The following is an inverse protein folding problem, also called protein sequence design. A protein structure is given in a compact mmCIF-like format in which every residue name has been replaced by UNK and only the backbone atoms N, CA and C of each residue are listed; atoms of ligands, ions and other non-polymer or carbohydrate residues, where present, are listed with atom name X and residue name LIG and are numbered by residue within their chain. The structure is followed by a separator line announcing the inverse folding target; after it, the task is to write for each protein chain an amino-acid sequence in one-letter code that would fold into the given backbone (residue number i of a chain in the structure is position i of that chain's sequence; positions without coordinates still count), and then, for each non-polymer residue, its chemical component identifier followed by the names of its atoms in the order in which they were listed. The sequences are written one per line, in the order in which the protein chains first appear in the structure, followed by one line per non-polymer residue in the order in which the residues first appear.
data_IF_923107810964
#
_entry.id   IF_923107810964
#
_cell.length_a   1.000
_cell.length_b   1.000
_cell.length_c   1.000
_cell.angle_alpha   90.00
_cell.angle_beta   90.00
_cell.angle_gamma   90.00
#
_symmetry.space_group_name_H-M   'P 1'
#
loop_
_entity.id
_entity.type
_entity.pdbx_description
1 polymer ?
#
# COMPACT_ATOMS: atom_id res chain seq x y z
N UNK A 1 -4.77 14.11 -15.84
CA UNK A 1 -4.66 13.72 -14.64
C UNK A 1 -6.09 13.76 -13.91
N UNK A 2 -7.07 13.36 -14.19
CA UNK A 2 -8.47 13.47 -14.34
C UNK A 2 -8.96 12.32 -13.17
N UNK A 3 -8.40 11.11 -13.65
CA UNK A 3 -8.96 10.34 -12.80
C UNK A 3 -8.62 10.21 -11.05
N UNK A 4 -7.45 10.57 -11.03
CA UNK A 4 -6.41 10.99 -9.55
C UNK A 4 -6.99 11.70 -8.86
N UNK A 5 -7.14 12.85 -9.87
CA UNK A 5 -8.34 14.03 -8.65
C UNK A 5 -9.38 13.82 -8.82
N UNK A 6 -10.61 13.10 -9.59
CA UNK A 6 -11.95 12.59 -9.22
C UNK A 6 -11.71 11.58 -7.37
N UNK A 7 -10.44 10.71 -7.27
CA UNK A 7 -10.37 9.89 -5.93
C UNK A 7 -10.18 10.69 -5.10
N UNK A 8 -9.28 12.01 -5.88
CA UNK A 8 -8.82 12.87 -4.35
C UNK A 8 -9.87 13.60 -3.72
N UNK A 9 -11.10 14.29 -4.52
CA UNK A 9 -12.24 14.64 -4.11
C UNK A 9 -13.20 13.73 -3.05
N UNK A 10 -13.05 12.31 -3.64
CA UNK A 10 -14.42 11.13 -3.21
C UNK A 10 -13.41 11.18 -2.06
N UNK A 11 -12.44 10.44 -1.90
CA UNK A 11 -11.36 10.40 -0.65
C UNK A 11 -11.70 12.10 0.53
N UNK A 12 -11.83 13.61 0.15
CA UNK A 12 -11.68 14.31 0.60
C UNK A 12 -13.28 14.16 1.57
N UNK A 13 -14.24 14.20 0.46
CA UNK A 13 -15.68 13.50 0.85
C UNK A 13 -16.08 12.93 2.12
N UNK A 14 -15.17 11.99 1.88
CA UNK A 14 -15.06 10.53 2.76
C UNK A 14 -14.69 10.86 3.59
N UNK A 15 -13.49 11.29 4.20
CA UNK A 15 -13.23 12.30 5.44
C UNK A 15 -13.99 13.25 6.14
N UNK A 16 -14.46 14.22 5.36
CA UNK A 16 -15.64 14.98 5.61
C UNK A 16 -16.50 14.44 6.36
N UNK A 17 -17.56 13.20 6.21
CA UNK A 17 -18.20 12.43 6.13
C UNK A 17 -17.92 11.47 7.50
N UNK A 18 -16.32 11.17 7.53
CA UNK A 18 -16.23 10.34 9.00
C UNK A 18 -15.50 11.49 10.27
N UNK A 19 -15.47 13.02 10.18
CA UNK A 19 -15.44 13.73 10.56
C UNK A 19 -13.89 14.07 10.90
N UNK A 20 -12.76 14.16 9.70
CA UNK A 20 -11.41 14.76 10.23
C UNK A 20 -11.47 15.77 9.75
N UNK A 21 -10.09 16.24 10.23
CA UNK A 21 -9.46 17.45 9.28
C UNK A 21 -9.16 17.12 8.34
N UNK A 22 -9.66 17.84 7.15
CA UNK A 22 -9.48 18.05 5.97
C UNK A 22 -8.41 18.95 5.68
N UNK A 23 -7.95 19.39 6.32
CA UNK A 23 -6.73 20.60 6.14
C UNK A 23 -5.38 19.57 6.43
N UNK A 24 -5.39 18.54 7.42
CA UNK A 24 -4.75 18.18 7.68
C UNK A 24 -3.82 16.22 6.94
N UNK A 25 -5.04 16.64 6.04
CA UNK A 25 -5.04 15.26 5.66
C UNK A 25 -3.93 15.27 4.65
N UNK A 26 -2.73 13.76 4.74
CA UNK A 26 -1.65 13.59 3.66
C UNK A 26 -2.22 12.25 3.20
N UNK A 27 -1.48 11.88 2.01
CA UNK A 27 -1.42 10.61 1.48
C UNK A 27 -0.72 10.09 2.09
N UNK A 28 -1.42 8.66 2.47
CA UNK A 28 -0.32 7.81 4.00
C UNK A 28 0.24 6.78 2.61
N UNK A 29 -0.43 6.56 1.69
CA UNK A 29 -0.37 5.19 0.47
C UNK A 29 -1.23 5.71 -0.81
N UNK A 30 -0.56 5.15 -1.67
CA UNK A 30 -1.19 5.34 -2.77
C UNK A 30 -0.68 3.55 -3.99
N UNK A 31 -1.15 2.91 -4.23
CA UNK A 31 -0.90 2.09 -4.95
C UNK A 31 -2.20 1.84 -6.43
N UNK A 32 -0.78 1.37 -7.87
CA UNK A 32 -1.37 1.28 -8.59
C UNK A 32 -1.35 0.11 -9.24
N UNK A 33 -2.63 -1.24 -9.48
CA UNK A 33 -2.28 -2.13 -10.03
C UNK A 33 -3.07 -2.18 -11.04
N UNK A 34 -1.74 -3.17 -11.98
CA UNK A 34 -3.03 -3.57 -13.28
C UNK A 34 -4.34 -4.56 -13.07
N UNK A 35 -5.36 -4.00 -14.12
CA UNK A 35 -6.39 -4.72 -13.97
C UNK A 35 -6.53 -5.80 -15.31
N UNK A 36 -7.45 -6.55 -15.19
CA UNK A 36 -8.01 -7.24 -16.55
C UNK A 36 -7.80 -6.41 -17.63
N UNK A 37 -6.98 -6.64 -18.57
CA UNK A 37 -7.09 -6.21 -20.28
C UNK A 37 -8.50 -6.46 -20.98
N UNK A 38 -9.09 -5.37 -21.29
CA UNK A 38 -10.25 -5.70 -21.91
C UNK A 38 -9.41 -5.69 -23.87
N UNK A 39 -9.75 -6.52 -24.28
CA UNK A 39 -9.53 -6.95 -25.72
C UNK A 39 -10.93 -6.66 -27.06
N UNK A 40 -10.11 -6.21 -27.74
CA UNK A 40 -10.80 -5.42 -29.37
C UNK A 40 -9.98 -6.11 -30.50
N UNK A 41 -10.27 -6.35 -31.63
CA UNK A 41 -9.40 -6.65 -32.77
C UNK A 41 -9.09 -5.53 -33.22
N UNK A 42 -8.32 -5.63 -34.56
CA UNK A 42 -7.85 -4.66 -35.35
C UNK A 42 -7.45 -6.01 -36.67
N UNK A 43 -8.08 -5.59 -37.55
CA UNK A 43 -8.23 -6.18 -39.21
C UNK A 43 -6.85 -5.60 -39.66
N UNK A 44 -5.84 -6.59 -39.96
CA UNK A 44 -4.54 -6.37 -40.86
C UNK A 44 -4.70 -6.78 -42.40
N UNK A 45 -4.14 -6.10 -42.87
CA UNK A 45 -3.61 -6.74 -44.01
C UNK A 45 -3.31 -8.33 -44.45
N UNK A 46 -3.69 -9.04 -45.69
CA UNK A 46 -3.60 -10.52 -45.72
C UNK A 46 -4.64 -11.30 -44.77
N UNK A 47 -6.06 -11.10 -44.19
CA UNK A 47 -7.00 -11.76 -43.27
C UNK A 47 -6.08 -11.64 -41.80
N UNK A 48 -4.98 -11.07 -41.73
CA UNK A 48 -4.62 -10.75 -40.38
C UNK A 48 -5.41 -10.59 -39.53
N UNK A 49 -5.53 -11.06 -37.68
CA UNK A 49 -6.19 -10.61 -37.05
C UNK A 49 -5.26 -10.35 -35.76
N UNK A 50 -5.08 -9.12 -35.31
CA UNK A 50 -4.60 -9.07 -33.80
C UNK A 50 -4.90 -8.05 -32.70
N UNK A 51 -4.83 -8.74 -31.20
CA UNK A 51 -5.72 -7.94 -30.35
C UNK A 51 -5.21 -6.34 -30.37
N UNK A 52 -6.34 -5.58 -30.19
CA UNK A 52 -5.58 -4.29 -29.75
C UNK A 52 -6.42 -4.14 -28.18
N UNK A 53 -5.93 -4.41 -26.95
CA UNK A 53 -5.90 -4.52 -26.17
C UNK A 53 -5.32 -3.49 -25.07
N UNK A 54 -6.97 -3.10 -23.99
CA UNK A 54 -6.90 -2.12 -23.11
C UNK A 54 -5.95 -2.12 -22.18
N UNK A 55 -5.53 -1.79 -21.03
CA UNK A 55 -4.50 -1.52 -20.20
C UNK A 55 -4.85 -0.74 -18.87
N UNK A 56 -6.37 -1.34 -18.60
CA UNK A 56 -6.57 -0.64 -17.05
C UNK A 56 -6.04 -0.53 -16.01
N UNK A 57 -6.32 0.07 -14.93
CA UNK A 57 -5.90 -0.70 -13.77
C UNK A 57 -6.73 0.11 -12.61
N UNK A 58 -6.60 -0.91 -11.07
CA UNK A 58 -7.14 -0.42 -10.27
C UNK A 58 -6.45 1.02 -9.14
N UNK A 59 -6.73 1.48 -8.26
CA UNK A 59 -5.97 2.79 -8.03
C UNK A 59 -6.73 2.44 -6.53
N UNK A 60 -5.86 2.82 -5.70
CA UNK A 60 -5.83 2.47 -4.22
C UNK A 60 -5.41 3.25 -3.32
N UNK A 61 -6.07 4.21 -2.21
CA UNK A 61 -5.70 5.32 -1.95
C UNK A 61 -5.84 5.47 -0.72
N UNK A 62 -5.12 5.99 0.63
CA UNK A 62 -5.19 6.14 1.74
C UNK A 62 -4.70 7.40 2.56
N UNK A 63 -6.02 8.11 3.18
CA UNK A 63 -5.65 9.62 3.62
C UNK A 63 -5.29 9.12 5.13
N UNK A 64 -4.58 9.88 5.78
CA UNK A 64 -3.73 9.88 7.31
C UNK A 64 -3.58 11.29 7.53
N UNK A 65 -4.25 11.49 8.47
CA UNK A 65 -4.09 12.60 9.66
C UNK A 65 -2.44 13.34 9.48
N UNK A 66 -1.81 13.97 9.08
CA UNK A 66 -0.87 14.36 9.74
C UNK A 66 -0.37 14.09 11.24
N UNK A 67 0.35 14.30 11.64
CA UNK A 67 0.33 14.05 13.38
C UNK A 67 1.70 15.70 13.15
N UNK A 68 0.53 16.50 13.87
CA UNK A 68 1.56 17.49 14.84
C UNK A 68 2.98 16.91 15.52
N UNK A 69 4.03 17.15 14.90
CA UNK A 69 5.20 17.30 15.68
C UNK A 69 5.16 16.17 16.58
N UNK A 70 5.88 15.29 16.34
CA UNK A 70 6.27 13.77 17.33
C UNK A 70 6.52 14.44 18.87
N UNK A 71 5.78 14.33 19.69
CA UNK A 71 6.49 14.61 21.41
C UNK A 71 8.35 14.32 21.16
N UNK A 72 9.19 14.92 21.63
CA UNK A 72 10.54 14.58 21.93
C UNK A 72 10.09 13.34 22.95
N UNK A 73 11.19 12.30 22.65
CA UNK A 73 11.00 11.19 23.46
C UNK A 73 11.99 12.17 25.04
N UNK A 74 10.71 11.53 25.76
CA UNK A 74 11.36 11.63 27.13
C UNK A 74 12.27 10.84 27.77
N UNK A 75 13.35 10.90 27.59
CA UNK A 75 15.09 10.46 27.99
C UNK A 75 14.22 9.92 29.49
N UNK A 76 14.44 8.48 30.11
CA UNK A 76 13.87 7.91 31.46
C UNK A 76 14.69 6.69 31.06
N UNK A 77 15.90 6.92 31.94
CA UNK A 77 16.29 5.74 32.71
C UNK A 77 16.76 4.23 32.06
N UNK A 78 17.89 3.60 32.42
CA UNK A 78 18.59 2.53 32.49
C UNK A 78 18.02 1.87 33.14
N UNK A 79 17.51 0.28 32.64
CA UNK A 79 17.34 -0.56 33.54
C UNK A 79 17.50 -2.12 32.45
N UNK A 80 18.47 -2.44 32.48
CA UNK A 80 19.08 -3.42 33.30
C UNK A 80 18.81 -5.10 32.57
N UNK A 81 19.71 -4.84 31.87
CA UNK A 81 20.33 -6.30 30.95
C UNK A 81 19.88 -7.68 32.19
N UNK A 82 18.92 -8.26 32.20
CA UNK A 82 19.15 -9.65 33.00
C UNK A 82 19.04 -10.77 32.01
N UNK A 83 19.50 -11.72 31.71
CA UNK A 83 19.42 -13.24 31.52
C UNK A 83 18.22 -13.73 30.36
N UNK A 84 19.23 -14.53 29.55
CA UNK A 84 19.08 -15.76 28.85
C UNK A 84 19.95 -16.20 28.72
N UNK A 85 19.61 -17.05 29.40
CA UNK A 85 20.94 -18.61 29.46
C UNK A 85 20.51 -19.52 28.26
N UNK A 86 21.21 -19.61 27.11
CA UNK A 86 20.82 -20.92 26.04
C UNK A 86 21.77 -22.19 26.37
N UNK A 87 21.27 -22.77 26.78
CA UNK A 87 21.36 -23.72 27.10
C UNK A 87 20.35 -25.27 26.01
N UNK A 88 20.96 -25.51 25.04
CA UNK A 88 20.46 -26.57 24.00
C UNK A 88 20.90 -26.80 22.87
N UNK A 89 21.56 -27.78 22.49
CA UNK A 89 21.91 -28.65 21.55
C UNK A 89 22.36 -29.82 21.47
N UNK A 90 21.40 -30.78 22.07
CA UNK A 90 21.12 -32.28 22.40
C UNK A 90 21.24 -33.05 20.60
N UNK A 91 22.04 -32.91 19.60
CA UNK A 91 22.21 -34.87 19.80
C UNK A 91 21.15 -34.75 18.52
N UNK A 92 21.19 -35.08 17.72
CA UNK A 92 20.54 -35.74 16.59
C UNK A 92 21.19 -36.94 16.23
N UNK A 93 20.92 -38.44 16.01
CA UNK A 93 21.76 -39.33 16.34
C UNK A 93 20.74 -39.85 15.65
N UNK A 94 21.66 -41.19 14.35
CA UNK A 94 20.99 -42.40 13.83
C UNK A 94 20.39 -42.00 12.42
N UNK A 95 21.35 -42.67 11.25
CA UNK A 95 20.80 -43.00 9.63
C UNK A 95 19.81 -44.37 10.05
N UNK A 96 18.96 -44.14 8.76
CA UNK A 96 18.58 -45.57 8.48
C UNK A 96 18.39 -44.92 6.60
#
# INVERSE_FOLDING_TARGET
AEFLLQLLRNAESNADYSGLDVDRLIIGHIQVNRAACLRRRTYRAHGRINPYMSSPCHIELWLTEGKSAPEAPKKGEKKGASDKSKRSKTVATTAR
#
